data_IF_779684979592
#
_entry.id   IF_779684979592
#
_cell.length_a   1.000
_cell.length_b   1.000
_cell.length_c   1.000
_cell.angle_alpha   90.00
_cell.angle_beta   90.00
_cell.angle_gamma   90.00
#
_symmetry.space_group_name_H-M   'P 1'
#
loop_
_entity.id
_entity.type
_entity.pdbx_description
1 polymer ?
#
# COMPACT_ATOMS: atom_id res chain seq x y z
N UNK A 1 -18.13 22.10 7.06
CA UNK A 1 -16.17 21.97 7.59
C UNK A 1 -15.96 22.47 5.67
N UNK A 2 -15.38 23.36 5.69
CA UNK A 2 -14.29 23.44 4.19
C UNK A 2 -13.57 22.24 3.86
N UNK A 3 -13.41 22.45 2.54
CA UNK A 3 -12.27 21.42 1.79
C UNK A 3 -10.77 21.64 2.45
N UNK A 4 -10.15 22.26 2.78
CA UNK A 4 -8.92 22.41 3.38
C UNK A 4 -9.23 22.13 5.12
N UNK A 5 -10.31 22.06 5.83
CA UNK A 5 -9.97 21.60 7.30
C UNK A 5 -10.11 20.03 6.79
N UNK A 6 -11.36 19.61 5.86
CA UNK A 6 -11.57 18.36 5.82
C UNK A 6 -10.43 17.64 5.27
N UNK A 7 -9.63 18.22 4.31
CA UNK A 7 -8.95 17.97 3.54
C UNK A 7 -7.33 17.42 4.70
N UNK A 8 -7.23 18.35 5.66
CA UNK A 8 -6.28 17.99 6.73
C UNK A 8 -7.06 16.92 7.79
N UNK A 9 -7.81 16.98 7.79
CA UNK A 9 -8.47 16.21 8.92
C UNK A 9 -8.02 14.38 8.26
N UNK A 10 -8.27 14.24 7.15
CA UNK A 10 -8.48 12.88 6.51
C UNK A 10 -6.87 12.93 6.72
N UNK A 11 -5.85 13.79 6.29
CA UNK A 11 -4.29 13.67 6.15
C UNK A 11 -3.74 13.58 7.83
N UNK A 12 -4.94 13.94 8.76
CA UNK A 12 -4.72 13.60 9.90
C UNK A 12 -5.37 12.14 10.63
N UNK A 13 -5.88 11.37 10.09
CA UNK A 13 -6.91 10.29 9.96
C UNK A 13 -5.47 9.03 10.42
N UNK A 14 -6.10 8.52 11.94
CA UNK A 14 -5.18 7.69 12.66
C UNK A 14 -4.63 6.33 11.71
N UNK A 15 -5.60 6.07 11.07
CA UNK A 15 -5.12 4.91 9.70
C UNK A 15 -4.98 5.14 8.34
N UNK A 16 -4.63 6.76 8.35
CA UNK A 16 -4.54 7.47 6.75
C UNK A 16 -3.34 6.16 5.88
N UNK A 17 -2.39 5.67 7.10
CA UNK A 17 -1.61 4.51 6.27
C UNK A 17 -1.80 3.47 5.65
N UNK A 18 -3.14 3.31 6.35
CA UNK A 18 -3.81 1.72 5.56
C UNK A 18 -3.85 1.80 3.86
N UNK A 19 -4.08 3.30 3.45
CA UNK A 19 -3.83 3.24 1.81
C UNK A 19 -2.93 2.94 1.16
N UNK A 20 -1.44 2.44 1.59
CA UNK A 20 -0.50 1.84 1.37
C UNK A 20 -0.20 0.56 1.68
N UNK A 21 -1.26 -0.16 1.92
CA UNK A 21 -1.11 -1.37 2.11
C UNK A 21 -2.26 -2.37 1.09
N UNK A 22 -2.89 -1.50 0.08
CA UNK A 22 -3.56 -1.81 -0.88
C UNK A 22 -2.16 -1.95 -2.02
N UNK A 23 -2.21 -2.56 -3.31
CA UNK A 23 -2.05 -3.01 -4.23
C UNK A 23 -2.26 -1.36 -5.37
N UNK A 24 -2.70 -0.87 -5.05
CA UNK A 24 -2.71 0.32 -5.86
C UNK A 24 -3.22 1.97 -5.30
N UNK A 25 -2.87 2.96 -5.01
CA UNK A 25 -3.72 4.05 -4.27
C UNK A 25 -5.31 4.16 -4.24
N UNK A 26 -6.21 3.57 -5.23
CA UNK A 26 -7.06 3.90 -5.91
C UNK A 26 -8.15 2.99 -4.79
N UNK A 27 -7.16 1.80 -4.43
CA UNK A 27 -7.96 0.54 -3.39
C UNK A 27 -8.09 1.18 -2.29
N UNK A 28 -6.33 1.70 -2.00
CA UNK A 28 -6.31 2.19 -0.58
C UNK A 28 -7.29 3.72 -0.11
N UNK A 29 -7.42 4.21 -1.30
CA UNK A 29 -9.01 5.41 -1.05
C UNK A 29 -10.08 4.60 -0.77
N UNK A 30 -10.43 3.60 -1.43
CA UNK A 30 -11.40 2.62 -0.96
C UNK A 30 -11.99 2.15 -0.11
N UNK A 31 -10.81 1.34 0.07
CA UNK A 31 -10.69 0.84 1.59
C UNK A 31 -10.46 1.80 2.73
N UNK A 32 -10.01 3.22 2.63
CA UNK A 32 -10.38 4.28 3.97
C UNK A 32 -11.84 4.47 3.74
N UNK A 33 -12.07 5.13 2.72
CA UNK A 33 -13.68 5.36 2.32
C UNK A 33 -14.66 4.36 3.16
N UNK A 34 -14.34 3.27 3.36
CA UNK A 34 -15.14 2.60 4.06
C UNK A 34 -15.60 2.43 5.30
N UNK A 35 -14.22 3.05 6.37
CA UNK A 35 -14.07 3.46 7.61
C UNK A 35 -14.14 4.43 7.88
N UNK A 36 -13.39 5.56 7.03
CA UNK A 36 -13.87 6.59 7.23
C UNK A 36 -14.88 7.83 5.98
N UNK A 37 -15.72 8.13 6.47
CA UNK A 37 -17.00 8.90 5.78
C UNK A 37 -16.25 10.26 5.26
N UNK A 38 -15.45 10.63 5.86
CA UNK A 38 -14.51 11.94 5.34
C UNK A 38 -13.81 11.77 4.57
N UNK A 39 -13.20 10.70 4.51
CA UNK A 39 -12.36 10.11 2.96
C UNK A 39 -13.24 10.36 2.16
N UNK A 40 -14.35 9.56 2.30
CA UNK A 40 -15.53 9.63 0.81
C UNK A 40 -15.81 10.58 0.69
N UNK A 41 -16.16 11.81 1.80
CA UNK A 41 -16.64 13.12 1.29
C UNK A 41 -15.64 13.81 0.38
N UNK A 42 -14.38 14.10 0.66
CA UNK A 42 -13.00 14.76 0.68
C UNK A 42 -12.81 14.14 -0.85
N UNK A 43 -12.80 13.44 -1.18
CA UNK A 43 -13.00 12.51 -2.61
C UNK A 43 -14.14 13.23 -3.98
N UNK A 44 -15.00 13.48 -3.37
CA UNK A 44 -16.14 14.45 -3.78
C UNK A 44 -16.31 15.92 -3.88
N UNK A 45 -14.99 16.70 -3.41
CA UNK A 45 -14.64 18.07 -3.49
C UNK A 45 -14.37 18.52 -4.52
N UNK A 46 -15.01 19.28 -5.67
CA UNK A 46 -14.74 19.97 -6.62
C UNK A 46 -13.62 20.43 -6.70
N UNK A 47 -13.35 21.74 -5.25
CA UNK A 47 -12.12 22.45 -4.92
C UNK A 47 -10.46 21.18 -4.08
N UNK A 48 -11.20 20.33 -4.81
CA UNK A 48 -9.87 19.19 -4.04
C UNK A 48 -8.55 19.60 -4.59
N UNK A 49 -8.22 19.25 -5.74
CA UNK A 49 -7.30 19.72 -6.46
C UNK A 49 -6.23 21.07 -5.70
N UNK A 50 -7.38 21.96 -6.06
CA UNK A 50 -6.74 23.12 -5.94
C UNK A 50 -6.28 23.22 -3.90
N UNK A 51 -6.94 22.92 -3.27
CA UNK A 51 -6.84 22.69 -1.54
C UNK A 51 -5.40 22.14 -1.09
N UNK A 52 -5.57 20.63 -2.22
CA UNK A 52 -4.60 20.02 -2.12
C UNK A 52 -3.01 20.47 -2.59
N UNK A 53 -3.13 20.87 -3.99
CA UNK A 53 -1.85 21.19 -4.34
C UNK A 53 -1.31 22.38 -3.15
N UNK A 54 -1.89 23.31 -2.49
CA UNK A 54 -1.88 24.72 -1.77
C UNK A 54 -0.99 24.05 -1.01
N UNK A 55 -1.69 23.11 -0.35
CA UNK A 55 -1.14 22.19 1.34
C UNK A 55 0.48 21.36 0.87
N UNK A 56 -0.02 21.17 0.21
CA UNK A 56 1.19 20.31 -0.66
C UNK A 56 2.41 21.09 -0.67
N UNK A 57 2.40 22.30 -1.75
CA UNK A 57 3.37 23.62 -1.14
C UNK A 57 4.03 23.74 -0.29
N UNK A 58 2.82 24.30 0.22
CA UNK A 58 2.89 24.94 1.34
C UNK A 58 4.01 24.05 3.00
N UNK A 59 4.35 22.57 2.58
CA UNK A 59 3.98 21.30 2.76
C UNK A 59 5.87 20.73 2.57
N UNK A 60 5.99 21.27 1.54
CA UNK A 60 7.52 20.86 0.57
C UNK A 60 8.18 22.10 0.75
N UNK A 61 8.16 23.03 0.98
CA UNK A 61 8.66 24.35 0.98
C UNK A 61 9.20 24.12 2.72
N UNK A 62 8.32 24.14 3.62
CA UNK A 62 8.42 23.72 5.04
C UNK A 62 9.56 22.37 5.41
N UNK A 63 9.51 21.34 4.43
CA UNK A 63 10.58 20.49 4.60
C UNK A 63 11.81 21.01 3.69
N UNK A 64 11.63 21.85 2.92
CA UNK A 64 12.79 21.80 2.07
C UNK A 64 13.98 22.99 3.15
N UNK A 65 13.45 23.79 4.29
CA UNK A 65 13.94 24.20 5.25
C UNK A 65 14.37 23.22 6.33
N UNK A 66 14.31 22.00 6.28
CA UNK A 66 14.53 21.04 7.16
C UNK A 66 16.14 20.60 6.87
N UNK A 67 16.72 20.06 7.60
CA UNK A 67 18.15 18.94 7.35
C UNK A 67 17.96 17.47 7.53
N UNK A 68 18.70 16.98 6.24
CA UNK A 68 18.40 15.47 6.55
C UNK A 68 18.50 14.73 7.72
N UNK A 69 18.77 15.43 8.63
CA UNK A 69 18.75 14.62 10.17
C UNK A 69 17.14 14.92 11.25
N UNK A 70 17.37 16.26 10.58
CA UNK A 70 15.69 16.80 11.21
C UNK A 70 14.56 16.58 10.72
N UNK A 71 14.30 15.84 9.44
CA UNK A 71 13.18 15.13 9.06
C UNK A 71 12.57 14.34 9.62
N UNK A 72 11.29 14.30 9.81
CA UNK A 72 10.83 13.27 10.44
C UNK A 72 10.03 12.39 9.69
N UNK A 73 9.72 11.00 10.32
CA UNK A 73 9.16 9.68 9.77
C UNK A 73 7.79 10.32 9.31
N UNK A 74 7.05 11.07 9.99
CA UNK A 74 5.57 11.60 9.66
C UNK A 74 5.77 13.08 8.77
N UNK A 75 7.05 13.26 8.90
CA UNK A 75 7.16 14.60 7.52
C UNK A 75 7.15 13.50 6.11
N UNK A 76 7.58 12.53 6.09
CA UNK A 76 8.15 11.49 4.97
C UNK A 76 6.42 10.72 4.69
N UNK A 77 6.32 10.63 5.62
CA UNK A 77 4.69 10.04 5.35
C UNK A 77 3.77 10.93 4.95
N UNK A 78 3.48 12.62 5.60
CA UNK A 78 2.50 13.01 5.32
C UNK A 78 2.75 13.84 3.60
N UNK A 79 3.68 13.84 3.42
CA UNK A 79 4.24 14.04 1.57
C UNK A 79 3.66 12.51 1.18
N UNK A 80 3.98 11.41 1.79
CA UNK A 80 3.55 10.50 0.98
C UNK A 80 1.92 10.13 0.87
N UNK A 81 1.08 10.77 1.57
CA UNK A 81 -0.41 10.78 1.73
C UNK A 81 -0.48 11.77 0.80
N UNK A 82 0.27 12.79 0.86
CA UNK A 82 -0.28 14.05 -0.26
C UNK A 82 -0.40 14.00 -1.70
N UNK A 83 1.07 12.39 -2.27
CA UNK A 83 1.07 12.83 -3.41
C UNK A 83 -0.09 11.22 -3.75
N UNK A 84 0.11 10.36 -3.17
CA UNK A 84 -1.23 9.32 -3.05
C UNK A 84 -2.55 9.92 -3.67
N UNK A 85 -2.75 11.06 -2.85
CA UNK A 85 -4.44 11.75 -3.04
C UNK A 85 -3.98 12.39 -4.51
N UNK A 86 -2.43 12.76 -5.10
CA UNK A 86 -2.18 14.05 -6.57
C UNK A 86 -2.32 12.76 -7.70
N UNK A 87 -2.12 11.23 -7.60
CA UNK A 87 -2.12 10.57 -8.06
C UNK A 87 -3.19 9.44 -8.35
N UNK A 88 -4.68 9.96 -7.48
CA UNK A 88 -5.91 9.27 -7.45
C UNK A 88 -6.26 9.62 -8.49
N UNK A 89 -6.96 8.98 -9.44
CA UNK A 89 -7.53 9.18 -11.03
C UNK A 89 -7.86 10.79 -11.14
N UNK A 90 -9.38 10.58 -9.73
CA UNK A 90 -10.11 12.11 -10.18
C UNK A 90 -9.78 13.02 -9.50
N UNK A 91 -8.45 13.44 -8.87
CA UNK A 91 -7.72 14.46 -8.85
C UNK A 91 -6.66 14.74 -9.30
N UNK A 92 -6.20 13.58 -10.03
CA UNK A 92 -5.10 13.81 -11.37
C UNK A 92 -6.13 14.46 -12.09
N UNK A 93 -7.41 13.88 -12.83
CA UNK A 93 -7.66 14.63 -13.60
C UNK A 93 -8.09 16.25 -13.98
N UNK A 94 -8.60 16.21 -12.34
CA UNK A 94 -8.80 17.29 -12.31
C UNK A 94 -7.79 19.09 -12.38
N UNK A 95 -5.86 18.37 -12.55
CA UNK A 95 -4.87 19.28 -12.79
C UNK A 95 -4.91 19.45 -14.11
N UNK A 96 -4.42 20.61 -14.66
CA UNK A 96 -4.14 21.04 -15.66
C UNK A 96 -2.43 20.28 -15.61
N UNK A 97 -1.42 20.33 -17.08
CA UNK A 97 -0.49 19.94 -17.39
C UNK A 97 0.77 20.75 -16.27
N UNK A 98 0.82 21.78 -16.77
CA UNK A 98 1.20 22.88 -15.86
C UNK A 98 1.57 22.77 -14.44
N UNK A 99 0.39 22.27 -13.77
CA UNK A 99 0.33 22.26 -12.34
C UNK A 99 0.70 20.63 -11.91
N UNK A 100 0.63 19.41 -12.92
CA UNK A 100 1.14 18.56 -12.73
C UNK A 100 2.74 17.97 -12.51
N UNK A 101 3.46 18.86 -13.56
CA UNK A 101 4.62 19.37 -13.60
C UNK A 101 5.26 20.17 -12.58
N UNK A 102 4.04 21.16 -12.00
CA UNK A 102 4.79 21.78 -10.86
C UNK A 102 5.26 21.18 -9.72
N UNK A 103 3.58 20.23 -9.29
CA UNK A 103 4.08 19.60 -8.38
C UNK A 103 5.14 18.33 -8.39
N UNK A 104 5.13 18.00 -9.16
CA UNK A 104 6.20 16.53 -9.87
C UNK A 104 7.87 17.51 -9.82
N UNK A 105 7.98 18.17 -10.04
CA UNK A 105 9.41 19.42 -10.21
C UNK A 105 9.43 19.70 -8.37
N UNK A 106 8.40 20.02 -7.31
CA UNK A 106 8.40 20.29 -6.35
C UNK A 106 8.69 19.04 -5.35
N UNK A 107 7.98 17.95 -5.92
CA UNK A 107 8.38 16.13 -5.13
C UNK A 107 9.99 16.14 -5.48
N UNK A 108 10.23 16.19 -6.63
CA UNK A 108 12.21 15.92 -7.15
C UNK A 108 12.82 16.50 -5.91
N UNK A 109 12.84 17.99 -5.81
CA UNK A 109 14.02 18.73 -5.43
C UNK A 109 13.56 18.49 -3.88
N UNK A 110 12.55 18.01 -2.95
CA UNK A 110 12.62 17.66 -1.86
C UNK A 110 12.96 16.07 -1.29
N UNK A 111 12.61 15.06 -2.70
CA UNK A 111 13.00 13.89 -2.63
C UNK A 111 14.56 13.52 -2.61
N UNK A 112 15.29 14.36 -3.67
CA UNK A 112 16.41 14.39 -3.72
C UNK A 112 17.66 14.29 -2.21
N UNK A 113 16.77 15.76 -1.98
CA UNK A 113 17.53 15.80 -0.58
C UNK A 113 17.21 14.79 0.99
N UNK A 114 16.30 14.48 0.58
CA UNK A 114 16.22 13.40 1.78
C UNK A 114 16.27 11.78 1.16
N UNK A 115 16.61 11.46 -0.06
CA UNK A 115 16.65 10.37 -0.43
C UNK A 115 15.18 9.84 0.03
N UNK A 116 14.13 9.85 -0.62
CA UNK A 116 12.84 9.36 -0.63
C UNK A 116 12.49 9.64 -1.82
N UNK A 117 11.55 8.98 -2.08
CA UNK A 117 10.77 8.26 -3.58
C UNK A 117 10.23 9.92 -4.27
N UNK A 118 10.31 10.07 -5.39
CA UNK A 118 9.60 11.01 -5.66
C UNK A 118 8.34 10.80 -6.43
N UNK A 119 7.41 11.65 -6.66
CA UNK A 119 6.17 11.44 -7.46
C UNK A 119 6.17 11.59 -8.85
N UNK A 120 5.93 10.80 -8.99
CA UNK A 120 5.65 10.44 -10.87
C UNK A 120 4.04 11.04 -11.20
N UNK A 121 4.09 11.97 -11.31
CA UNK A 121 2.73 12.22 -12.44
C UNK A 121 2.50 11.62 -13.94
N UNK A 122 3.57 11.55 -14.45
CA UNK A 122 3.47 11.34 -16.12
C UNK A 122 5.14 10.30 -16.43
N UNK A 123 4.86 8.92 -17.58
CA UNK A 123 5.94 8.44 -17.71
C UNK A 123 6.64 9.53 -19.06
N UNK A 124 7.23 10.03 -18.45
CA UNK A 124 8.46 11.49 -19.39
C UNK A 124 9.64 10.13 -19.41
N UNK A 125 9.28 9.94 -21.09
CA UNK A 125 10.69 9.13 -21.72
C UNK A 125 11.52 8.56 -20.85
N UNK A 126 12.04 7.76 -20.31
CA UNK A 126 13.01 7.02 -20.53
C UNK A 126 14.34 7.48 -19.79
N UNK A 127 13.52 8.02 -18.00
CA UNK A 127 14.58 8.10 -16.90
C UNK A 127 14.41 6.70 -16.40
N UNK A 128 15.67 6.44 -15.07
CA UNK A 128 15.84 5.64 -13.95
C UNK A 128 14.71 4.97 -13.82
N UNK A 129 14.10 3.72 -13.71
CA UNK A 129 12.78 3.00 -12.95
C UNK A 129 12.45 3.67 -11.47
N UNK A 130 11.31 4.41 -11.60
CA UNK A 130 10.39 4.79 -10.16
C UNK A 130 9.99 3.56 -9.50
N UNK A 131 10.32 3.34 -8.30
CA UNK A 131 9.65 2.57 -6.82
C UNK A 131 8.11 2.50 -7.05
N UNK A 132 7.99 1.29 -7.37
CA UNK A 132 6.59 0.51 -7.85
C UNK A 132 6.44 0.63 -9.74
N UNK A 133 7.76 0.84 -10.62
CA UNK A 133 7.13 0.65 -11.69
C UNK A 133 8.00 -0.87 -11.81
N UNK A 134 7.23 -1.42 -12.93
CA UNK A 134 7.23 -2.54 -13.37
C UNK A 134 8.92 -2.71 -14.44
N UNK A 135 9.26 -3.72 -13.63
CA UNK A 135 11.15 -3.72 -13.81
C UNK A 135 10.31 -4.93 -15.18
N UNK A 136 9.87 -6.00 -14.95
CA UNK A 136 10.14 -7.66 -16.01
C UNK A 136 8.32 -8.08 -15.40
N UNK A 137 8.07 -8.91 -16.30
CA UNK A 137 7.23 -9.75 -16.03
C UNK A 137 7.67 -11.32 -16.23
N UNK A 138 6.55 -12.23 -15.92
CA UNK A 138 7.26 -13.60 -15.21
C UNK A 138 5.83 -14.33 -15.11
N UNK A 139 6.01 -15.60 -14.75
CA UNK A 139 4.69 -16.68 -14.37
C UNK A 139 4.97 -17.58 -13.48
N UNK A 140 4.04 -17.65 -12.50
CA UNK A 140 4.13 -18.84 -11.49
C UNK A 140 3.10 -19.24 -11.94
N UNK A 141 3.24 -20.51 -11.00
CA UNK A 141 1.77 -21.80 -11.46
C UNK A 141 1.19 -22.58 -9.67
N UNK A 142 0.15 -22.01 -9.75
CA UNK A 142 -0.76 -23.05 -8.81
C UNK A 142 -0.68 -24.53 -8.79
N UNK A 143 0.02 -25.00 -7.65
CA UNK A 143 0.24 -26.30 -7.65
C UNK A 143 -0.30 -27.26 -8.62
N UNK A 144 0.28 -28.26 -9.79
CA UNK A 144 -0.71 -29.33 -10.35
C UNK A 144 -1.34 -28.45 -11.51
N UNK A 145 -0.87 -26.99 -11.27
CA UNK A 145 -1.96 -26.43 -12.72
C UNK A 145 -0.52 -26.26 -13.88
N UNK A 146 -0.88 -26.27 -15.16
CA UNK A 146 -0.20 -25.91 -15.90
C UNK A 146 -0.38 -24.07 -16.62
N UNK A 147 -1.63 -23.86 -16.04
CA UNK A 147 -2.16 -22.72 -16.17
C UNK A 147 -1.25 -21.47 -15.46
N UNK A 148 -0.45 -20.55 -16.29
CA UNK A 148 0.33 -19.65 -15.59
C UNK A 148 -0.74 -18.50 -15.02
N UNK A 149 0.40 -18.19 -13.73
CA UNK A 149 -0.15 -16.82 -12.97
C UNK A 149 0.57 -15.31 -13.67
N UNK A 150 -0.09 -14.30 -14.19
CA UNK A 150 1.26 -13.18 -14.50
C UNK A 150 1.68 -12.70 -13.09
N UNK A 151 2.70 -12.57 -12.92
CA UNK A 151 3.42 -11.56 -12.17
C UNK A 151 4.67 -10.68 -12.54
N UNK A 152 4.70 -9.44 -11.49
CA UNK A 152 5.78 -8.42 -12.03
C UNK A 152 7.11 -8.50 -11.11
N UNK A 153 7.76 -8.28 -11.89
CA UNK A 153 8.63 -7.28 -10.60
C UNK A 153 8.90 -5.82 -10.64
N UNK A 154 9.13 -5.34 -9.50
CA UNK A 154 8.90 -3.72 -9.36
C UNK A 154 9.81 -3.21 -8.80
N UNK A 155 10.32 -1.82 -9.01
CA UNK A 155 11.55 -1.20 -8.87
C UNK A 155 11.10 -0.49 -7.46
N UNK A 156 11.60 -1.29 -6.37
CA UNK A 156 11.44 -1.50 -5.16
C UNK A 156 11.74 0.19 -4.43
N UNK A 157 11.06 0.24 -3.23
CA UNK A 157 11.13 1.36 -2.11
C UNK A 157 12.52 1.76 -1.87
N UNK A 158 13.01 3.30 -1.33
CA UNK A 158 14.35 4.13 -1.01
C UNK A 158 13.92 3.10 0.10
N UNK A 159 15.44 3.16 0.85
CA UNK A 159 15.58 2.67 2.45
C UNK A 159 15.09 4.09 3.22
N UNK A 160 15.08 5.02 3.06
CA UNK A 160 14.13 6.06 3.93
C UNK A 160 12.55 5.66 3.98
N UNK A 161 11.93 5.26 2.62
CA UNK A 161 10.46 5.00 2.68
C UNK A 161 10.20 3.89 3.37
N UNK A 162 11.23 3.15 3.33
CA UNK A 162 10.65 1.48 3.75
C UNK A 162 10.70 1.89 5.33
N UNK A 163 11.96 2.40 6.07
CA UNK A 163 11.86 3.14 7.62
C UNK A 163 10.69 3.66 8.25
N UNK A 164 10.24 4.67 6.95
CA UNK A 164 9.78 5.52 7.84
C UNK A 164 8.06 5.01 7.84
N UNK A 165 7.77 4.13 6.43
CA UNK A 165 6.52 2.97 6.54
C UNK A 165 6.49 2.21 7.36
N UNK A 166 7.78 1.25 7.38
CA UNK A 166 7.99 0.58 8.81
C UNK A 166 7.45 0.90 10.14
N UNK A 167 7.98 2.31 10.69
CA UNK A 167 8.04 3.05 11.91
C UNK A 167 6.30 3.53 12.18
N UNK A 168 5.65 3.85 11.15
CA UNK A 168 4.18 4.66 10.91
C UNK A 168 3.30 2.77 11.29
N UNK A 169 3.66 1.85 10.72
CA UNK A 169 2.46 0.83 10.72
C UNK A 169 2.75 0.14 11.80
N UNK A 170 3.76 0.20 12.41
CA UNK A 170 4.27 -0.51 13.95
C UNK A 170 3.55 0.71 15.11
N UNK A 171 4.01 1.50 15.02
CA UNK A 171 3.28 2.76 15.68
C UNK A 171 1.54 2.60 15.68
N UNK A 172 0.90 2.53 14.60
CA UNK A 172 -0.39 1.81 14.26
C UNK A 172 -1.32 0.86 14.53
N UNK A 173 -0.08 -0.27 14.72
CA UNK A 173 -0.95 -1.49 14.53
C UNK A 173 0.41 -2.06 15.84
N UNK A 174 0.20 -1.68 17.13
CA UNK A 174 1.22 -1.90 17.89
C UNK A 174 1.06 -3.34 18.51
N UNK A 175 -0.19 -4.43 18.35
CA UNK A 175 0.06 -5.87 18.58
C UNK A 175 0.49 -6.88 17.66
N UNK A 176 0.91 -6.13 16.14
CA UNK A 176 1.20 -6.93 15.21
C UNK A 176 2.66 -6.86 15.39
N UNK A 177 3.24 -7.93 14.69
CA UNK A 177 4.84 -8.42 15.19
C UNK A 177 5.36 -7.76 13.69
N UNK A 178 6.23 -7.77 12.77
CA UNK A 178 6.74 -7.05 12.15
C UNK A 178 7.82 -8.32 11.99
N UNK A 179 8.24 -8.77 10.94
CA UNK A 179 8.36 -9.71 10.31
C UNK A 179 9.52 -9.73 8.86
N UNK A 180 9.34 -8.45 8.20
CA UNK A 180 9.89 -8.29 7.24
C UNK A 180 9.26 -7.06 6.78
N UNK A 181 10.68 -6.04 6.25
CA UNK A 181 10.79 -4.88 6.05
C UNK A 181 9.46 -4.60 4.25
N UNK A 182 9.03 -3.61 4.71
CA UNK A 182 8.18 -2.60 3.37
C UNK A 182 8.97 -3.25 2.22
N UNK A 183 8.47 -3.11 1.15
CA UNK A 183 9.50 -3.52 -0.73
C UNK A 183 7.94 -3.67 -1.07
N UNK A 184 8.45 -3.16 -2.82
CA UNK A 184 7.28 -3.68 -3.74
C UNK A 184 7.56 -5.21 -4.35
N UNK A 185 8.34 -5.82 -3.48
CA UNK A 185 9.45 -6.98 -4.39
C UNK A 185 8.14 -7.72 -4.16
N UNK A 186 7.02 -7.82 -3.13
CA UNK A 186 6.01 -9.23 -3.28
C UNK A 186 4.93 -8.29 -2.58
N UNK A 187 3.84 -9.32 -2.89
CA UNK A 187 2.49 -8.60 -2.23
C UNK A 187 1.81 -9.76 -1.04
N UNK A 188 0.84 -9.20 -0.87
CA UNK A 188 0.17 -10.62 0.08
C UNK A 188 -0.28 -11.60 -0.50
N UNK A 189 -0.59 -11.71 -1.42
CA UNK A 189 -1.46 -12.66 -2.59
C UNK A 189 -0.05 -13.69 -3.03
N UNK A 190 1.16 -12.80 -3.54
CA UNK A 190 2.48 -13.80 -3.93
C UNK A 190 2.88 -14.35 -2.21
N UNK A 191 3.32 -14.02 -1.36
CA UNK A 191 3.36 -14.24 -0.10
C UNK A 191 2.79 -15.60 0.26
N UNK A 192 1.17 -15.67 0.01
CA UNK A 192 -0.10 -16.58 0.52
C UNK A 192 0.41 -17.76 -0.16
N UNK A 193 0.42 -17.37 -1.66
CA UNK A 193 0.03 -18.84 -2.56
C UNK A 193 1.03 -19.24 -3.54
N UNK A 194 2.20 -18.38 -3.29
CA UNK A 194 3.22 -18.72 -4.59
C UNK A 194 4.38 -19.01 -3.53
N UNK A 195 5.07 -18.22 -2.75
CA UNK A 195 6.30 -17.92 -2.42
C UNK A 195 6.52 -17.45 -0.96
N UNK A 196 6.15 -17.95 0.31
CA UNK A 196 6.13 -17.49 1.76
C UNK A 196 7.54 -17.32 2.19
N UNK A 197 8.28 -16.28 1.72
CA UNK A 197 9.37 -16.02 2.06
C UNK A 197 9.44 -14.53 1.73
N UNK A 198 10.56 -13.99 2.24
CA UNK A 198 11.28 -12.77 2.21
C UNK A 198 12.16 -12.12 1.13
N UNK A 199 12.26 -13.48 0.75
CA UNK A 199 13.30 -13.29 -0.15
C UNK A 199 12.31 -13.56 -2.05
N UNK A 200 11.05 -13.03 -1.50
CA UNK A 200 10.44 -13.33 -2.90
C UNK A 200 10.46 -11.80 -3.84
N UNK A 201 10.25 -12.35 -5.18
CA UNK A 201 11.08 -11.14 -5.83
C UNK A 201 9.53 -10.70 -6.87
N UNK A 202 8.28 -11.43 -6.54
CA UNK A 202 7.00 -11.39 -7.49
C UNK A 202 6.24 -11.01 -7.04
N UNK A 203 5.54 -9.65 -7.44
CA UNK A 203 4.22 -9.15 -7.46
C UNK A 203 2.88 -9.75 -7.88
N UNK A 204 2.11 -10.50 -7.29
CA UNK A 204 0.56 -11.21 -8.15
C UNK A 204 -0.49 -10.46 -7.60
N UNK A 205 -1.08 -9.76 -9.06
CA UNK A 205 -2.47 -9.36 -8.61
C UNK A 205 -3.46 -10.31 -8.68
N UNK A 206 -3.32 -11.57 -9.13
CA UNK A 206 -4.64 -12.48 -9.50
C UNK A 206 -4.54 -13.72 -8.59
N UNK A 207 -4.56 -14.20 -7.66
CA UNK A 207 -4.36 -14.58 -6.36
C UNK A 207 -5.41 -16.47 -6.35
N UNK A 208 -6.79 -15.90 -7.37
CA UNK A 208 -8.00 -16.50 -7.42
C UNK A 208 -8.00 -17.80 -8.10
N UNK A 209 -6.39 -17.64 -9.17
CA UNK A 209 -6.39 -19.01 -9.64
C UNK A 209 -5.72 -20.20 -9.22
N UNK A 210 -5.23 -19.71 -7.71
CA UNK A 210 -4.12 -20.62 -7.11
C UNK A 210 -5.44 -21.32 -6.11
N UNK A 211 -7.04 -20.75 -5.89
CA UNK A 211 -8.12 -21.27 -5.04
C UNK A 211 -8.82 -21.91 -6.15
N UNK A 212 -9.24 -21.49 -7.85
CA UNK A 212 -9.53 -22.71 -8.58
C UNK A 212 -8.48 -23.93 -8.96
N UNK A 213 -7.47 -23.81 -9.41
CA UNK A 213 -6.42 -24.33 -10.49
C UNK A 213 -5.48 -24.98 -9.13
N UNK A 214 -4.91 -24.52 -7.96
CA UNK A 214 -4.08 -25.39 -7.48
C UNK A 214 -4.32 -26.70 -6.23
N UNK A 215 -5.80 -26.63 -6.47
CA UNK A 215 -6.12 -27.91 -5.68
C UNK A 215 -6.60 -27.77 -4.11
N UNK A 216 -6.51 -26.40 -3.77
CA UNK A 216 -6.93 -25.68 -2.76
C UNK A 216 -8.72 -25.76 -2.44
N UNK A 217 -9.31 -26.10 -1.24
CA UNK A 217 -10.47 -26.67 -0.64
C UNK A 217 -11.14 -25.70 0.07
N UNK A 218 -12.17 -25.26 0.38
CA UNK A 218 -12.43 -24.34 1.02
C UNK A 218 -13.10 -24.55 2.28
N UNK A 219 -12.81 -24.38 3.73
CA UNK A 219 -13.01 -24.88 4.76
C UNK A 219 -13.45 -23.91 5.76
N UNK A 220 -14.33 -24.26 6.52
CA UNK A 220 -14.95 -23.41 7.66
C UNK A 220 -14.04 -23.57 9.09
N UNK A 221 -13.60 -24.46 9.55
CA UNK A 221 -12.77 -24.36 10.67
C UNK A 221 -11.17 -24.38 9.74
N UNK A 222 -10.40 -23.34 10.54
CA UNK A 222 -9.49 -23.33 9.97
C UNK A 222 -8.50 -23.98 11.05
N UNK A 223 -7.12 -24.24 10.57
CA UNK A 223 -6.22 -24.91 11.07
C UNK A 223 -4.85 -23.91 10.85
N UNK A 224 -3.84 -24.32 11.97
CA UNK A 224 -2.48 -23.51 11.50
C UNK A 224 -2.16 -24.40 9.84
N UNK A 225 -1.27 -23.53 9.17
CA UNK A 225 -1.06 -24.07 7.71
C UNK A 225 -2.28 -23.67 6.96
N UNK A 226 -3.33 -23.43 6.44
CA UNK A 226 -4.52 -22.82 5.61
C UNK A 226 -3.94 -21.66 4.97
N UNK A 227 -4.65 -21.33 4.14
CA UNK A 227 -4.71 -19.84 4.28
C UNK A 227 -5.98 -18.99 4.26
N UNK A 228 -5.90 -18.23 4.14
CA UNK A 228 -6.50 -17.08 4.32
C UNK A 228 -6.84 -15.99 3.25
N UNK A 229 -8.25 -16.26 2.68
CA UNK A 229 -8.36 -14.83 1.75
C UNK A 229 -9.58 -14.21 2.18
N UNK A 230 -9.03 -12.76 2.15
CA UNK A 230 -10.10 -11.14 2.45
C UNK A 230 -10.31 -11.27 1.45
N UNK A 231 -12.14 -11.66 0.71
CA UNK A 231 -12.24 -11.51 -0.34
C UNK A 231 -12.10 -10.04 -1.17
N UNK A 232 -11.08 -10.35 -2.43
CA UNK A 232 -10.86 -8.88 -3.12
C UNK A 232 -9.84 -8.38 -3.17
N UNK A 233 -9.15 -8.63 -1.99
CA UNK A 233 -8.12 -7.45 -1.10
C UNK A 233 -6.75 -8.06 -0.32
N UNK A 234 -7.15 -9.46 0.08
CA UNK A 234 -6.06 -9.46 0.78
C UNK A 234 -5.82 -10.96 1.37
N UNK A 235 -4.42 -11.51 1.21
CA UNK A 235 -4.40 -13.01 1.90
C UNK A 235 -3.22 -13.16 2.75
N UNK A 236 -3.15 -14.35 3.18
CA UNK A 236 -2.17 -14.51 4.56
C UNK A 236 -2.61 -15.99 4.89
N UNK A 237 -1.00 -16.44 5.86
CA UNK A 237 -1.14 -17.95 5.85
C UNK A 237 -1.78 -17.77 8.05
N UNK A 238 -2.35 -19.14 7.51
CA UNK A 238 -3.16 -19.21 9.40
C UNK A 238 -1.63 -19.60 10.26
N UNK A 239 -1.27 -18.79 10.93
CA UNK A 239 -0.04 -19.67 11.68
C UNK A 239 -0.33 -20.24 12.81
N UNK A 240 -1.39 -19.65 13.61
CA UNK A 240 -1.82 -20.27 15.12
C UNK A 240 -3.55 -20.25 14.72
N UNK A 241 -4.16 -21.15 15.53
CA UNK A 241 -6.01 -21.55 16.00
C UNK A 241 -6.13 -21.28 16.90
N UNK A 242 -6.57 -20.75 18.29
CA UNK A 242 -7.10 -21.37 19.04
C UNK A 242 -8.58 -20.70 19.73
N UNK A 243 -9.13 -21.16 19.66
CA UNK A 243 -10.83 -21.33 19.65
C UNK A 243 -11.08 -20.18 18.22
N UNK A 244 -11.66 -19.14 18.69
CA UNK A 244 -11.77 -17.95 17.78
C UNK A 244 -10.76 -17.37 17.52
N UNK A 245 -9.73 -17.18 18.23
CA UNK A 245 -8.09 -16.75 18.15
C UNK A 245 -7.59 -17.07 17.34
N UNK A 246 -7.51 -16.23 15.76
CA UNK A 246 -6.84 -16.84 14.35
C UNK A 246 -5.44 -15.67 14.28
N UNK A 247 -4.23 -16.10 14.30
CA UNK A 247 -3.29 -15.56 13.82
C UNK A 247 -2.53 -16.10 12.57
N UNK A 248 -2.59 -14.51 11.95
CA UNK A 248 -2.01 -14.51 10.51
C UNK A 248 -0.50 -14.13 10.21
N UNK A 249 -0.47 -14.62 9.65
CA UNK A 249 1.35 -13.98 8.84
C UNK A 249 0.85 -13.65 7.49
N UNK A 250 0.76 -12.78 7.20
CA UNK A 250 0.63 -12.02 5.53
C UNK A 250 1.68 -10.20 5.90
N UNK A 251 1.50 -10.01 4.55
CA UNK A 251 2.22 -8.66 3.78
C UNK A 251 1.36 -8.03 3.42
N UNK A 252 1.36 -6.28 3.91
CA UNK A 252 0.03 -6.05 4.00
C UNK A 252 0.57 -4.87 2.62
N UNK A 253 0.18 -5.04 1.54
CA UNK A 253 0.63 -4.27 0.27
C UNK A 253 1.93 -4.36 0.10
N UNK A 254 2.18 -3.28 0.09
CA UNK A 254 3.75 -2.49 -0.20
C UNK A 254 4.16 -2.62 1.01
N UNK A 255 3.53 -2.54 2.32
CA UNK A 255 3.92 -2.28 3.68
C UNK A 255 4.80 -3.10 4.19
N UNK A 256 4.98 -3.75 5.56
CA UNK A 256 5.70 -4.69 6.24
C UNK A 256 5.25 -5.88 6.11
N UNK A 257 6.03 -7.65 6.11
CA UNK A 257 5.54 -8.22 6.37
C UNK A 257 4.83 -8.62 7.88
N UNK A 258 3.65 -9.03 8.34
CA UNK A 258 3.20 -8.31 9.69
C UNK A 258 2.88 -10.17 10.26
N UNK A 259 2.91 -10.59 11.33
CA UNK A 259 2.72 -11.77 12.61
C UNK A 259 1.25 -10.50 13.06
N UNK A 260 -0.31 -11.27 13.36
CA UNK A 260 -0.80 -10.38 13.70
C UNK A 260 -2.56 -10.91 14.14
N UNK A 261 -3.03 -10.70 14.66
CA UNK A 261 -4.15 -11.28 14.82
C UNK A 261 -5.42 -10.70 13.63
N UNK A 262 -5.94 -11.63 13.32
CA UNK A 262 -7.11 -11.98 11.93
C UNK A 262 -7.87 -10.49 11.37
N UNK A 263 -8.20 -10.10 12.65
CA UNK A 263 -8.75 -8.67 12.54
C UNK A 263 -8.15 -7.34 12.94
N UNK A 264 -6.63 -7.67 13.13
CA UNK A 264 -5.70 -6.41 13.72
C UNK A 264 -4.89 -6.58 12.29
N UNK A 265 -5.61 -5.64 11.23
CA UNK A 265 -4.82 -5.31 10.10
C UNK A 265 -5.37 -4.63 9.09
N UNK A 266 -5.34 -3.57 8.21
CA UNK A 266 -5.96 -2.92 7.36
C UNK A 266 -7.13 -3.57 6.47
N UNK A 267 -6.95 -4.32 6.58
CA UNK A 267 -8.34 -5.63 5.96
C UNK A 267 -9.71 -5.77 6.48
N UNK A 268 -9.73 -5.54 7.90
CA UNK A 268 -10.30 -5.90 9.02
C UNK A 268 -12.28 -5.90 8.36
N UNK A 269 -12.49 -5.52 7.64
CA UNK A 269 -13.94 -5.08 7.23
C UNK A 269 -14.44 -6.20 6.43
N UNK A 270 -12.96 -6.92 5.68
CA UNK A 270 -13.59 -7.62 4.04
C UNK A 270 -13.73 -9.18 4.63
N UNK A 271 -14.99 -9.60 4.23
CA UNK A 271 -15.07 -11.09 4.22
C UNK A 271 -13.68 -12.18 4.02
N UNK A 272 -13.45 -12.74 5.28
CA UNK A 272 -12.40 -13.83 5.24
C UNK A 272 -13.36 -15.49 4.93
N UNK A 273 -12.40 -15.86 4.21
CA UNK A 273 -12.50 -17.71 3.60
C UNK A 273 -11.17 -17.94 3.84
N UNK A 274 -11.64 -19.29 4.03
CA UNK A 274 -10.42 -20.16 4.56
C UNK A 274 -10.03 -21.07 3.18
N UNK A 275 -9.04 -21.82 3.06
CA UNK A 275 -8.83 -22.45 1.79
C UNK A 275 -7.49 -23.76 2.60
N UNK A 276 -7.49 -25.00 2.20
CA UNK A 276 -6.39 -26.11 2.05
C UNK A 276 -6.08 -26.69 0.97
N UNK A 277 -4.83 -26.72 0.86
CA UNK A 277 -4.31 -27.78 -0.08
C UNK A 277 -4.52 -29.37 0.18
#
# INVERSE_FOLDING_TARGET
>A
MDTATLLKTVLDYPFMIDILAYDNTTQGFEGLSLEFNGAAVLLQRPDLAEKLQTIYKNSMEKMAVKTKNNISDTDIMQKMFMESLLVYPKVYDMLSQDEKEAVAALSQQVSDKFQTSSLVMEKTSVIAAAPGDILEYGYVYPPLSTTGVLVCKRQDMTSTDKTATNNYFDATYPTATRLGTATYNYNCHSYAWYLSSTGNTWWMDEAAYYMTYGYYNKVTNPTAGDKVYYNGAHSGNVTSVSGSNITVTSKWGAAGLYRHPINDCPYYLYTKTYWRH
#
